data_IF_755174576003
#
_entry.id   IF_755174576003
#
_cell.length_a   1.000
_cell.length_b   1.000
_cell.length_c   1.000
_cell.angle_alpha   90.00
_cell.angle_beta   90.00
_cell.angle_gamma   90.00
#
_symmetry.space_group_name_H-M   'P 1'
#
loop_
_entity.id
_entity.type
_entity.pdbx_description
1 polymer ?
#
# COMPACT_ATOMS: atom_id res chain seq x y z
N UNK A 1 4.22 24.40 12.31
CA UNK A 1 4.45 23.61 11.38
C UNK A 1 3.20 24.56 10.59
N UNK A 2 3.78 25.58 9.46
CA UNK A 2 2.69 26.55 8.82
C UNK A 2 2.69 27.37 7.61
N UNK A 3 2.83 25.82 6.91
CA UNK A 3 3.52 26.03 5.68
C UNK A 3 2.44 25.16 4.15
N UNK A 4 1.58 23.99 5.09
CA UNK A 4 0.60 23.87 4.60
C UNK A 4 -0.26 23.90 5.29
N UNK A 5 -1.42 24.61 5.00
CA UNK A 5 -3.02 24.69 5.60
C UNK A 5 -3.67 23.72 6.25
N UNK A 6 -3.26 22.60 6.67
CA UNK A 6 -3.31 20.95 6.49
C UNK A 6 -4.05 21.11 8.19
N UNK A 7 -5.10 21.13 8.50
CA UNK A 7 -6.06 21.24 9.95
C UNK A 7 -5.54 19.97 10.24
N UNK A 8 -5.24 20.02 11.58
CA UNK A 8 -4.56 18.67 12.54
C UNK A 8 -3.96 17.71 11.59
N UNK A 9 -2.57 18.01 11.16
CA UNK A 9 -1.61 16.84 11.29
C UNK A 9 -0.57 16.75 12.05
N UNK A 10 -1.55 15.92 13.10
CA UNK A 10 -0.99 15.28 14.08
C UNK A 10 0.34 14.45 14.24
N UNK A 11 1.33 14.09 13.97
CA UNK A 11 2.88 12.90 14.24
C UNK A 11 2.00 11.65 13.80
N UNK A 12 0.46 11.44 14.47
CA UNK A 12 0.04 10.44 14.36
C UNK A 12 -0.82 10.29 12.95
N UNK A 13 -1.52 11.12 12.26
CA UNK A 13 -1.47 11.13 11.22
C UNK A 13 -0.51 10.90 10.26
N UNK A 14 0.20 11.88 10.42
CA UNK A 14 1.22 11.47 9.73
C UNK A 14 1.83 9.90 9.81
N UNK A 15 2.07 9.22 10.55
CA UNK A 15 2.11 7.87 10.70
C UNK A 15 1.30 7.02 10.53
N UNK A 16 0.12 7.55 10.09
CA UNK A 16 -0.94 6.41 9.12
C UNK A 16 -0.92 6.48 7.57
N UNK A 17 -0.14 7.74 6.97
CA UNK A 17 -0.07 8.23 5.27
C UNK A 17 0.77 7.05 5.31
N UNK A 18 2.04 6.43 5.97
CA UNK A 18 3.19 5.50 5.62
C UNK A 18 2.59 4.29 5.09
N UNK A 19 1.75 3.53 5.65
CA UNK A 19 1.22 2.85 5.38
C UNK A 19 0.03 2.46 4.20
N UNK A 20 -0.50 3.68 3.51
CA UNK A 20 -1.36 4.26 2.70
C UNK A 20 -0.50 4.12 1.60
N UNK A 21 0.83 4.98 1.82
CA UNK A 21 1.48 5.16 0.40
C UNK A 21 2.05 3.28 -0.26
N UNK A 22 2.66 3.12 0.68
CA UNK A 22 3.34 1.91 0.46
C UNK A 22 2.21 0.26 -0.19
N UNK A 23 0.45 0.52 0.46
CA UNK A 23 -0.43 -0.24 -0.16
C UNK A 23 -0.89 0.16 -1.35
N UNK A 24 -0.60 1.56 -1.61
CA UNK A 24 -1.04 2.66 -2.93
C UNK A 24 -0.06 1.55 -4.18
N UNK A 25 0.94 2.16 -3.69
CA UNK A 25 2.35 1.38 -4.39
C UNK A 25 2.39 0.03 -5.32
N UNK A 26 1.36 -0.86 -4.14
CA UNK A 26 1.44 -2.45 -4.27
C UNK A 26 2.33 -2.92 -3.69
N UNK A 27 2.65 -2.32 -2.37
CA UNK A 27 3.10 -3.46 -1.42
C UNK A 27 2.33 -4.47 -0.56
N UNK A 28 2.82 -5.51 -0.51
CA UNK A 28 2.10 -6.64 0.75
C UNK A 28 1.94 -6.15 2.49
N UNK A 29 0.99 -6.57 3.00
CA UNK A 29 0.43 -6.35 4.09
C UNK A 29 1.83 -6.68 4.85
N UNK A 30 2.07 -7.73 4.80
CA UNK A 30 3.50 -8.17 5.47
C UNK A 30 4.67 -7.08 5.67
N UNK A 31 4.85 -6.51 4.48
CA UNK A 31 5.88 -6.04 3.87
C UNK A 31 5.41 -4.93 4.56
N UNK A 32 4.39 -4.15 4.33
CA UNK A 32 4.06 -2.82 5.27
C UNK A 32 4.17 -3.34 6.80
N UNK A 33 4.13 -3.47 7.33
CA UNK A 33 4.27 -4.62 8.96
C UNK A 33 5.23 -4.64 9.30
N UNK A 34 6.25 -5.17 8.60
CA UNK A 34 7.43 -5.06 8.70
C UNK A 34 8.65 -3.69 8.95
N UNK A 35 8.14 -2.78 7.51
CA UNK A 35 9.02 -1.64 7.42
C UNK A 35 8.05 -0.60 8.14
N UNK A 36 6.61 -0.88 8.86
CA UNK A 36 6.38 0.28 9.99
C UNK A 36 6.60 0.03 11.20
N UNK A 37 7.21 -1.64 11.39
CA UNK A 37 7.20 -1.89 13.03
C UNK A 37 6.27 -2.35 13.53
N UNK A 38 5.29 -2.61 12.98
CA UNK A 38 3.91 -2.81 13.60
C UNK A 38 3.90 -4.47 14.49
N UNK A 39 3.37 -4.58 15.51
CA UNK A 39 2.94 -5.33 16.29
C UNK A 39 2.23 -6.68 15.73
N UNK A 40 1.64 -6.15 15.19
CA UNK A 40 0.44 -6.91 14.78
C UNK A 40 -0.18 -6.86 13.59
N UNK A 41 -0.75 -7.93 12.67
CA UNK A 41 -1.22 -7.35 11.18
C UNK A 41 -2.43 -6.94 11.02
N UNK A 42 -3.18 -7.05 11.86
CA UNK A 42 -4.54 -6.92 12.12
C UNK A 42 -4.33 -5.06 12.46
N UNK A 43 -3.68 -4.28 12.83
CA UNK A 43 -3.25 -2.77 12.53
C UNK A 43 -2.94 -2.42 11.42
N UNK A 44 -2.97 -3.30 10.70
CA UNK A 44 -2.34 -2.74 8.99
C UNK A 44 -3.28 -3.26 8.13
N UNK A 45 -4.53 -4.50 8.42
CA UNK A 45 -5.63 -4.32 7.63
C UNK A 45 -6.52 -4.04 7.27
N UNK A 46 -6.52 -2.62 8.75
CA UNK A 46 -7.38 -1.28 8.15
C UNK A 46 -7.02 -0.97 6.97
N UNK A 47 -5.74 -0.96 6.32
CA UNK A 47 -5.41 -0.25 4.89
C UNK A 47 -5.16 -1.15 4.10
N UNK A 48 -5.70 -2.21 3.67
CA UNK A 48 -5.56 -3.31 3.05
C UNK A 48 -6.91 -3.12 1.95
N UNK A 49 -7.77 -2.16 2.30
CA UNK A 49 -9.15 -2.01 1.65
C UNK A 49 -8.49 -1.14 0.27
N UNK A 50 -7.28 0.01 0.54
CA UNK A 50 -6.95 0.43 -0.71
C UNK A 50 -5.82 -0.37 -1.58
N UNK A 51 -6.08 -1.80 -1.19
CA UNK A 51 -5.29 -2.71 -2.52
C UNK A 51 -6.38 -3.23 -2.53
N UNK A 52 -7.64 -3.29 -3.02
CA UNK A 52 -8.60 -3.61 -3.74
C UNK A 52 -8.39 -4.06 -5.11
N UNK A 53 -8.04 -2.66 -5.91
CA UNK A 53 -7.85 -2.14 -7.13
C UNK A 53 -6.37 -3.07 -7.30
N UNK A 54 -5.27 -3.09 -6.12
CA UNK A 54 -4.00 -3.98 -6.42
C UNK A 54 -4.49 -5.49 -7.18
N UNK A 55 -5.00 -6.25 -6.84
CA UNK A 55 -5.25 -7.39 -6.91
C UNK A 55 -5.47 -7.66 -8.39
N UNK A 56 -6.75 -6.38 -9.10
CA UNK A 56 -6.45 -6.77 -10.21
C UNK A 56 -5.60 -6.23 -11.03
N UNK A 57 -5.12 -5.45 -10.25
CA UNK A 57 -3.57 -4.94 -11.55
C UNK A 57 -2.30 -5.87 -11.33
N UNK A 58 -1.89 -6.71 -10.38
CA UNK A 58 -0.88 -7.55 -9.88
C UNK A 58 -2.39 -9.45 -11.08
N UNK A 59 -2.83 -9.18 -11.26
CA UNK A 59 -3.55 -10.14 -12.48
C UNK A 59 -3.14 -9.94 -13.33
N UNK A 60 -3.58 -8.68 -13.89
CA UNK A 60 -3.03 -7.75 -15.31
C UNK A 60 -1.64 -7.77 -15.38
N UNK A 61 -0.89 -7.93 -14.50
CA UNK A 61 0.48 -7.99 -14.81
C UNK A 61 1.26 -9.50 -14.83
N UNK A 62 0.27 -10.61 -14.28
CA UNK A 62 0.67 -11.61 -14.86
C UNK A 62 -0.02 -11.86 -16.72
N UNK A 63 -1.31 -11.53 -16.68
CA UNK A 63 -1.85 -11.45 -18.11
C UNK A 63 -1.00 -11.17 -19.52
N UNK A 64 -0.33 -10.07 -18.88
CA UNK A 64 0.56 -9.22 -19.48
C UNK A 64 1.61 -10.08 -19.92
N UNK A 65 2.57 -11.00 -19.11
CA UNK A 65 3.74 -12.12 -19.04
C UNK A 65 3.61 -12.80 -19.89
N UNK A 66 1.92 -13.45 -19.71
CA UNK A 66 1.99 -14.69 -20.22
C UNK A 66 1.67 -14.50 -22.16
N UNK A 67 1.27 -13.21 -22.34
CA UNK A 67 1.02 -12.62 -23.67
C UNK A 67 2.27 -12.88 -24.05
N UNK A 68 3.44 -12.10 -23.57
CA UNK A 68 4.50 -11.94 -23.92
C UNK A 68 5.81 -13.05 -24.00
N UNK A 69 5.33 -13.95 -23.72
CA UNK A 69 5.97 -16.00 -23.66
C UNK A 69 5.24 -16.41 -24.51
N UNK A 70 4.19 -15.71 -25.52
CA UNK A 70 3.24 -17.00 -26.62
C UNK A 70 3.87 -16.42 -28.08
N UNK A 71 4.64 -15.61 -27.89
CA UNK A 71 4.83 -14.79 -29.18
C UNK A 71 6.26 -15.01 -29.35
N UNK A 72 7.22 -15.41 -28.77
CA UNK A 72 8.58 -16.19 -29.10
C UNK A 72 8.50 -17.46 -29.91
#
# INVERSE_FOLDING_TARGET
MKRASLKRSTLHVLRRTFPTMLVREGADLNAVKELGRWSDLKLVERYSHVSSDHRTRVINKLDNKFEEDEFD
#
